data_IF_077267646195
#
_entry.id   IF_077267646195
#
_cell.length_a   1.000
_cell.length_b   1.000
_cell.length_c   1.000
_cell.angle_alpha   90.00
_cell.angle_beta   90.00
_cell.angle_gamma   90.00
#
_symmetry.space_group_name_H-M   'P 1'
#
loop_
_entity.id
_entity.type
_entity.pdbx_description
1 polymer ?
#
# COMPACT_ATOMS: atom_id res chain seq x y z
N UNK A 1 18.29 -10.66 -27.51
CA UNK A 1 17.82 -12.40 -27.25
C UNK A 1 17.12 -12.77 -27.53
N UNK A 2 17.47 -14.03 -27.98
CA UNK A 2 16.38 -14.87 -29.11
C UNK A 2 15.37 -15.41 -28.55
N UNK A 3 14.30 -15.37 -28.86
CA UNK A 3 12.97 -15.75 -28.09
C UNK A 3 13.00 -17.16 -27.68
N UNK A 4 13.84 -17.68 -28.27
CA UNK A 4 13.43 -19.31 -28.45
C UNK A 4 14.43 -19.68 -26.84
N UNK A 5 15.69 -19.01 -26.54
CA UNK A 5 16.45 -19.37 -25.16
C UNK A 5 15.44 -19.28 -24.26
N UNK A 6 14.05 -18.66 -24.20
CA UNK A 6 13.20 -18.33 -22.73
C UNK A 6 12.87 -19.56 -22.53
N UNK A 7 12.71 -20.33 -21.12
CA UNK A 7 12.04 -21.76 -21.05
C UNK A 7 11.32 -21.50 -19.78
N UNK A 8 11.55 -20.32 -19.31
CA UNK A 8 10.66 -20.28 -18.41
C UNK A 8 10.04 -18.47 -18.22
N UNK A 9 9.09 -17.76 -17.85
CA UNK A 9 8.26 -16.89 -17.81
C UNK A 9 7.93 -16.75 -16.22
N UNK A 10 7.79 -15.89 -14.89
CA UNK A 10 6.73 -15.52 -14.16
C UNK A 10 6.22 -14.29 -14.08
N UNK A 11 4.97 -14.32 -14.31
CA UNK A 11 4.42 -13.04 -14.11
C UNK A 11 3.51 -12.59 -12.82
N UNK A 12 3.83 -11.84 -12.03
CA UNK A 12 3.30 -11.27 -10.98
C UNK A 12 2.41 -10.03 -10.58
N UNK A 13 1.40 -9.58 -10.26
CA UNK A 13 0.27 -9.07 -10.24
C UNK A 13 -0.82 -9.21 -11.19
N UNK A 14 -0.57 -10.51 -11.17
CA UNK A 14 -2.07 -10.89 -12.82
C UNK A 14 -3.29 -10.80 -12.87
N UNK A 15 -3.49 -10.35 -11.52
CA UNK A 15 -5.24 -10.14 -11.86
C UNK A 15 -5.36 -8.66 -12.44
N UNK A 16 -4.02 -8.12 -12.78
CA UNK A 16 -3.86 -6.94 -13.72
C UNK A 16 -3.65 -7.35 -15.40
N UNK A 17 -3.45 -8.24 -15.32
CA UNK A 17 -3.42 -8.94 -16.72
C UNK A 17 -4.41 -9.11 -17.72
N UNK A 18 -4.22 -8.60 -18.95
CA UNK A 18 -5.87 -8.43 -19.49
C UNK A 18 -4.75 -9.60 -20.66
N UNK A 19 -6.50 -10.58 -20.96
CA UNK A 19 -6.54 -11.36 -21.89
C UNK A 19 -5.49 -11.40 -23.38
N UNK A 20 -5.61 -10.20 -24.17
CA UNK A 20 -4.90 -10.09 -24.84
C UNK A 20 -3.28 -9.71 -24.91
N UNK A 21 -2.63 -9.31 -23.83
CA UNK A 21 -1.19 -9.22 -23.05
C UNK A 21 -0.74 -10.59 -22.58
N UNK A 22 -1.65 -10.93 -22.10
CA UNK A 22 -1.20 -13.00 -21.75
C UNK A 22 -1.22 -13.67 -22.85
N UNK A 23 -2.21 -13.91 -24.28
CA UNK A 23 -2.10 -14.28 -25.50
C UNK A 23 -1.20 -13.66 -26.48
N UNK A 24 -0.75 -12.48 -26.08
CA UNK A 24 0.41 -12.09 -26.46
C UNK A 24 1.55 -12.38 -26.17
N UNK A 25 2.15 -13.07 -24.88
CA UNK A 25 2.99 -13.31 -24.31
C UNK A 25 3.17 -14.70 -24.76
N UNK A 26 1.78 -15.65 -24.57
CA UNK A 26 1.71 -17.57 -24.72
C UNK A 26 2.15 -17.03 -25.94
N UNK A 27 1.93 -16.41 -27.12
CA UNK A 27 2.20 -16.87 -28.51
C UNK A 27 3.76 -16.10 -28.97
N UNK A 28 4.11 -15.10 -28.20
CA UNK A 28 5.67 -14.78 -28.42
C UNK A 28 6.77 -15.91 -27.72
N UNK A 29 6.38 -16.93 -26.66
CA UNK A 29 7.21 -17.27 -26.28
C UNK A 29 6.48 -19.15 -26.41
N UNK A 30 5.90 -19.42 -27.05
CA UNK A 30 5.44 -20.93 -27.25
C UNK A 30 6.00 -21.81 -26.84
N UNK A 31 7.47 -21.62 -26.29
CA UNK A 31 8.39 -22.61 -25.83
C UNK A 31 8.56 -22.59 -24.07
N UNK A 32 8.43 -21.52 -23.60
CA UNK A 32 8.57 -21.15 -21.81
C UNK A 32 7.12 -21.50 -21.26
N UNK A 33 7.83 -22.48 -20.29
CA UNK A 33 6.73 -22.52 -18.60
C UNK A 33 6.28 -21.29 -17.94
N UNK A 34 5.40 -21.08 -18.11
CA UNK A 34 4.37 -19.82 -17.44
C UNK A 34 4.07 -19.76 -16.08
N UNK A 35 4.28 -19.25 -15.26
CA UNK A 35 3.89 -19.31 -14.11
C UNK A 35 3.26 -18.08 -13.95
N UNK A 36 1.98 -18.16 -13.09
CA UNK A 36 1.01 -17.19 -13.00
C UNK A 36 1.02 -16.63 -11.29
N UNK A 37 1.44 -15.64 -11.07
CA UNK A 37 1.32 -15.04 -9.47
C UNK A 37 0.04 -14.04 -9.24
N UNK A 38 -0.93 -13.96 -8.76
CA UNK A 38 -1.82 -12.73 -8.44
C UNK A 38 -2.76 -13.03 -7.13
N UNK A 39 -3.54 -12.37 -7.21
CA UNK A 39 -5.10 -12.41 -6.22
C UNK A 39 -6.62 -12.28 -6.86
N UNK A 40 -7.34 -13.05 -7.27
CA UNK A 40 -8.71 -12.37 -7.11
C UNK A 40 -9.36 -11.36 -7.20
N UNK A 41 -8.91 -11.14 -5.59
CA UNK A 41 -9.81 -10.24 -4.93
C UNK A 41 -9.00 -8.78 -4.81
N UNK A 42 -7.58 -8.52 -5.84
CA UNK A 42 -6.95 -7.82 -6.02
C UNK A 42 -7.55 -6.38 -7.50
N UNK A 43 -7.55 -5.74 -7.59
CA UNK A 43 -7.60 -4.87 -8.69
C UNK A 43 -7.57 -5.78 -10.11
N UNK A 44 -8.61 -5.70 -11.16
CA UNK A 44 -8.90 -6.29 -11.64
C UNK A 44 -7.95 -5.24 -13.29
N UNK A 45 -7.74 -6.01 -14.20
CA UNK A 45 -7.17 -5.50 -15.69
C UNK A 45 -7.78 -4.00 -15.96
N UNK A 46 -6.91 -2.89 -16.19
CA UNK A 46 -7.53 -1.80 -17.11
C UNK A 46 -8.50 -1.96 -18.01
N UNK A 47 -9.72 -1.47 -17.78
CA UNK A 47 -10.55 -1.62 -18.79
C UNK A 47 -11.31 0.15 -19.10
N UNK A 48 -11.48 0.06 -20.50
CA UNK A 48 -11.42 1.60 -20.82
C UNK A 48 -13.33 1.71 -20.45
N UNK A 49 -13.48 2.70 -20.26
CA UNK A 49 -14.59 3.00 -20.25
C UNK A 49 -15.64 3.14 -21.99
N UNK A 50 -15.17 3.41 -22.43
CA UNK A 50 -15.71 3.78 -23.62
C UNK A 50 -15.38 2.26 -24.29
N UNK A 51 -14.82 1.25 -23.93
CA UNK A 51 -14.83 -0.28 -25.01
C UNK A 51 -16.44 -0.71 -24.83
N UNK A 52 -16.88 -1.44 -26.00
CA UNK A 52 -18.21 -2.40 -26.02
C UNK A 52 -17.69 -3.24 -24.70
N UNK A 53 -18.76 -3.45 -24.22
CA UNK A 53 -18.97 -4.82 -23.25
C UNK A 53 -18.41 -6.10 -24.00
N UNK A 54 -19.13 -6.67 -25.31
CA UNK A 54 -18.64 -7.71 -25.49
C UNK A 54 -16.81 -7.61 -25.78
N UNK A 55 -16.34 -6.54 -26.48
CA UNK A 55 -15.22 -6.32 -26.99
C UNK A 55 -14.32 -6.75 -25.55
N UNK A 56 -14.49 -5.85 -24.64
CA UNK A 56 -13.97 -5.91 -23.32
C UNK A 56 -13.64 -6.92 -22.47
N UNK A 57 -14.90 -7.96 -22.65
CA UNK A 57 -14.95 -9.15 -22.03
C UNK A 57 -14.34 -10.39 -22.92
N UNK A 58 -14.22 -10.32 -24.06
CA UNK A 58 -13.23 -10.88 -25.47
C UNK A 58 -11.40 -10.45 -25.07
N UNK A 59 -11.48 -9.55 -24.95
CA UNK A 59 -9.79 -9.18 -24.75
C UNK A 59 -9.31 -8.22 -23.41
N UNK A 60 -10.09 -8.31 -22.43
CA UNK A 60 -9.23 -7.55 -21.12
C UNK A 60 -9.82 -8.66 -20.08
N UNK A 61 -11.25 -9.58 -20.43
CA UNK A 61 -10.96 -10.60 -19.59
C UNK A 61 -10.31 -11.46 -18.32
N UNK A 62 -10.74 -11.28 -16.92
CA UNK A 62 -10.29 -11.78 -15.67
C UNK A 62 -9.41 -13.14 -15.85
N UNK A 63 -8.40 -13.45 -16.57
CA UNK A 63 -7.63 -14.50 -16.91
C UNK A 63 -7.54 -15.33 -15.86
N UNK A 64 -6.70 -14.76 -14.15
CA UNK A 64 -7.32 -15.77 -12.94
C UNK A 64 -8.23 -15.84 -12.49
N UNK A 65 -9.11 -15.41 -12.81
CA UNK A 65 -10.46 -15.87 -12.27
C UNK A 65 -11.30 -16.72 -13.31
N UNK A 66 -11.06 -16.31 -14.53
CA UNK A 66 -12.06 -17.52 -15.32
C UNK A 66 -10.91 -19.00 -15.33
N UNK A 67 -9.58 -19.21 -15.04
CA UNK A 67 -8.94 -20.36 -14.84
C UNK A 67 -9.37 -20.79 -13.53
N UNK A 68 -8.72 -20.38 -12.55
CA UNK A 68 -9.61 -20.71 -11.32
C UNK A 68 -11.12 -21.23 -11.19
N UNK A 69 -11.80 -20.42 -11.99
CA UNK A 69 -13.13 -20.99 -12.21
C UNK A 69 -13.29 -22.06 -12.80
N UNK A 70 -12.69 -22.32 -14.01
CA UNK A 70 -12.78 -23.55 -14.43
C UNK A 70 -11.55 -25.04 -14.69
N UNK A 71 -10.99 -24.95 -13.49
CA UNK A 71 -9.77 -25.47 -13.24
C UNK A 71 -8.88 -25.52 -14.34
N UNK A 72 -8.79 -24.76 -15.29
CA UNK A 72 -8.00 -25.06 -16.22
C UNK A 72 -6.24 -24.99 -16.33
N UNK A 73 -6.05 -24.55 -15.12
CA UNK A 73 -4.34 -24.68 -14.91
C UNK A 73 -3.97 -25.61 -13.22
N UNK A 74 -2.97 -25.58 -12.93
CA UNK A 74 -3.17 -26.65 -11.66
C UNK A 74 -3.03 -24.66 -10.86
N UNK A 75 -3.92 -24.51 -9.90
CA UNK A 75 -3.84 -23.28 -8.32
C UNK A 75 -3.29 -23.70 -7.46
N UNK A 76 -2.65 -23.68 -6.89
CA UNK A 76 -1.76 -23.58 -5.54
C UNK A 76 -2.39 -22.68 -4.56
N UNK A 77 -3.56 -22.67 -3.80
CA UNK A 77 -3.89 -21.28 -3.38
C UNK A 77 -2.94 -21.48 -1.90
N UNK A 78 -2.24 -20.18 -2.13
CA UNK A 78 -1.42 -19.66 -0.60
C UNK A 78 -2.62 -19.41 0.46
N UNK A 79 -3.20 -20.49 1.16
CA UNK A 79 -3.96 -20.17 2.28
C UNK A 79 -3.17 -19.11 3.45
N UNK A 80 -1.89 -19.70 3.54
CA UNK A 80 -1.61 -18.78 4.80
C UNK A 80 -0.57 -17.49 4.33
N UNK A 81 -1.38 -16.59 4.26
CA UNK A 81 -1.19 -14.75 4.01
C UNK A 81 -1.13 -14.95 4.83
N UNK A 82 0.70 -14.53 6.02
CA UNK A 82 0.96 -14.09 6.81
C UNK A 82 1.03 -12.86 6.81
N UNK A 83 0.25 -11.60 5.97
CA UNK A 83 0.63 -10.48 6.06
C UNK A 83 0.28 -9.36 7.27
N UNK A 84 -0.63 -9.96 7.75
CA UNK A 84 -1.56 -9.48 8.93
C UNK A 84 -2.11 -10.25 9.85
N UNK A 85 -2.63 -10.18 10.92
CA UNK A 85 -3.37 -10.50 11.60
C UNK A 85 -5.12 -9.47 11.81
N UNK A 86 -6.23 -9.86 11.93
CA UNK A 86 -7.15 -8.54 10.64
C UNK A 86 -7.24 -7.33 11.13
N UNK A 87 -7.91 -7.08 12.81
CA UNK A 87 -8.92 -6.03 13.24
C UNK A 87 -8.68 -4.48 13.50
N UNK A 88 -8.68 -4.81 14.81
CA UNK A 88 -8.66 -4.04 15.89
C UNK A 88 -7.81 -2.79 15.58
N UNK A 89 -6.75 -2.92 15.29
CA UNK A 89 -5.74 -1.71 14.58
C UNK A 89 -5.82 -0.76 13.63
N UNK A 90 -7.27 -1.69 12.91
CA UNK A 90 -7.06 -1.07 11.12
C UNK A 90 -8.10 0.12 11.09
N UNK A 91 -8.91 0.43 12.02
CA UNK A 91 -9.69 1.87 12.08
C UNK A 91 -8.97 2.94 12.32
N UNK A 92 -8.51 2.54 13.28
CA UNK A 92 -8.07 3.49 14.64
C UNK A 92 -7.15 4.94 13.79
N UNK A 93 -6.00 3.90 13.31
CA UNK A 93 -4.96 4.90 12.42
C UNK A 93 -5.20 5.65 11.13
N UNK A 94 -6.10 4.88 10.85
CA UNK A 94 -6.63 5.66 9.37
C UNK A 94 -7.65 6.57 9.85
N UNK A 95 -8.64 6.99 10.89
CA UNK A 95 -9.54 7.50 10.75
C UNK A 95 -8.98 8.86 11.27
N UNK A 96 -7.62 8.75 12.58
CA UNK A 96 -6.58 9.63 13.23
C UNK A 96 -5.96 10.36 11.84
N UNK A 97 -5.66 9.67 10.89
CA UNK A 97 -4.55 10.31 10.09
C UNK A 97 -5.40 11.22 9.42
N UNK A 98 -7.26 10.70 8.89
CA UNK A 98 -7.71 11.53 8.04
C UNK A 98 -8.09 13.07 9.03
N UNK A 99 -8.23 12.58 9.80
CA UNK A 99 -8.63 14.18 11.29
C UNK A 99 -7.64 15.07 11.59
N UNK A 100 -6.17 14.39 11.30
CA UNK A 100 -5.11 15.05 11.64
C UNK A 100 -4.57 15.87 10.31
N UNK A 101 -4.72 15.62 9.03
CA UNK A 101 -4.87 15.76 7.75
C UNK A 101 -5.77 16.99 7.68
N UNK A 102 -6.98 16.89 7.34
CA UNK A 102 -8.10 18.05 7.66
C UNK A 102 -7.57 19.10 8.74
N UNK A 103 -7.67 18.71 10.32
CA UNK A 103 -7.25 19.96 11.16
C UNK A 103 -5.33 20.53 10.36
N UNK A 104 -5.36 19.90 10.08
CA UNK A 104 -3.76 20.25 9.59
C UNK A 104 -4.12 21.50 8.43
N UNK A 105 -4.72 20.93 7.57
CA UNK A 105 -5.48 21.81 6.05
C UNK A 105 -6.41 22.77 6.72
N UNK A 106 -6.82 22.77 7.81
CA UNK A 106 -8.13 23.70 8.25
C UNK A 106 -6.91 24.97 9.16
N UNK A 107 -6.08 24.66 10.21
CA UNK A 107 -5.23 25.52 10.35
C UNK A 107 -4.39 26.07 9.88
N UNK A 108 -3.71 25.80 8.99
CA UNK A 108 -2.83 26.35 7.69
C UNK A 108 -2.75 26.60 6.88
N UNK A 109 -3.96 26.01 6.42
CA UNK A 109 -4.68 26.59 4.86
C UNK A 109 -3.77 25.39 3.61
N UNK A 110 -2.79 25.14 3.87
CA UNK A 110 -2.15 24.25 3.26
C UNK A 110 -2.91 22.45 2.57
N UNK A 111 -3.07 22.43 1.20
CA UNK A 111 -3.17 21.52 0.63
C UNK A 111 -2.25 20.25 -0.02
N UNK A 112 -0.47 21.33 0.39
CA UNK A 112 0.74 20.18 0.10
C UNK A 112 0.80 19.57 1.62
N UNK A 113 0.43 18.38 1.36
CA UNK A 113 0.33 17.43 2.59
C UNK A 113 0.66 15.75 1.61
N UNK A 114 1.23 15.31 2.56
CA UNK A 114 1.91 14.05 1.77
C UNK A 114 1.71 12.89 3.45
N UNK A 115 0.47 12.20 2.76
CA UNK A 115 0.70 11.05 3.76
C UNK A 115 1.33 9.57 3.50
N UNK A 116 2.25 9.34 4.00
CA UNK A 116 3.16 8.09 3.61
C UNK A 116 3.10 7.08 4.61
N UNK A 117 2.85 5.69 3.99
CA UNK A 117 2.23 4.77 4.59
C UNK A 117 3.63 3.58 4.03
N UNK A 118 4.05 3.26 5.34
CA UNK A 118 4.63 1.79 5.02
C UNK A 118 4.16 0.83 4.73
N UNK A 119 2.67 0.39 4.36
CA UNK A 119 2.58 -0.78 3.45
C UNK A 119 1.43 -0.08 2.93
N UNK A 120 1.34 -0.58 0.72
CA UNK A 120 0.36 0.11 -0.08
C UNK A 120 -0.95 -0.01 0.43
N UNK A 121 -1.17 -1.54 1.46
CA UNK A 121 -2.92 -1.79 1.54
C UNK A 121 -3.33 -0.49 2.82
N UNK A 122 -2.17 -0.22 3.08
CA UNK A 122 -2.91 1.59 4.39
C UNK A 122 -2.79 2.76 3.82
N UNK A 123 -1.79 3.02 2.29
CA UNK A 123 -2.25 3.79 1.74
C UNK A 123 -3.16 3.81 0.29
N UNK A 124 -3.88 2.39 0.15
CA UNK A 124 -4.61 2.63 -0.26
C UNK A 124 -6.35 2.64 0.15
N UNK A 125 -6.45 1.93 1.46
CA UNK A 125 -7.35 2.71 2.52
C UNK A 125 -7.20 3.69 3.32
N UNK A 126 -6.58 4.68 2.82
CA UNK A 126 -6.39 5.87 3.29
C UNK A 126 -7.00 6.95 2.42
N UNK A 127 -6.09 6.53 0.84
CA UNK A 127 -6.57 6.88 -0.31
C UNK A 127 -8.32 7.22 -0.16
N UNK A 128 -8.63 6.10 -0.37
CA UNK A 128 -10.27 6.45 -0.35
C UNK A 128 -10.76 6.80 0.77
N UNK A 129 -10.75 7.16 1.63
CA UNK A 129 -11.26 8.06 3.33
C UNK A 129 -11.00 8.75 2.71
N UNK A 130 -9.72 9.53 1.88
CA UNK A 130 -9.72 11.11 1.74
C UNK A 130 -10.60 11.94 0.60
N UNK A 131 -10.66 10.75 -0.50
CA UNK A 131 -11.49 10.37 -1.75
C UNK A 131 -10.37 11.47 -2.54
N UNK A 132 -11.47 12.69 -3.33
CA UNK A 132 -10.57 13.68 -3.86
C UNK A 132 -10.17 14.57 -3.48
N UNK A 133 -9.52 14.80 -2.34
CA UNK A 133 -8.44 15.58 -1.12
C UNK A 133 -7.20 15.59 -1.83
N UNK A 134 -6.81 17.01 -1.95
CA UNK A 134 -5.31 17.36 -2.62
C UNK A 134 -4.02 16.96 -1.93
N UNK A 135 -4.34 15.98 -1.27
CA UNK A 135 -3.24 15.23 -0.81
C UNK A 135 -2.84 14.52 -1.15
N UNK A 136 -1.28 14.03 -0.74
CA UNK A 136 -0.60 13.05 -1.84
C UNK A 136 -1.19 11.62 -1.19
N UNK A 137 -1.20 10.46 -1.69
CA UNK A 137 -1.85 9.15 -0.07
C UNK A 137 -0.44 8.37 -1.07
N UNK A 138 0.68 7.68 -0.38
CA UNK A 138 1.29 6.82 -1.05
C UNK A 138 2.00 5.72 -0.53
N UNK A 139 3.20 4.76 -0.84
CA UNK A 139 4.62 4.19 0.50
C UNK A 139 4.96 5.16 0.37
N UNK A 140 5.94 4.93 1.31
CA UNK A 140 7.68 6.12 1.32
C UNK A 140 8.45 5.58 0.63
N UNK A 141 8.60 4.27 -0.01
CA UNK A 141 9.19 4.53 -1.75
C UNK A 141 8.86 5.15 -2.67
N UNK A 142 7.12 5.78 -2.43
CA UNK A 142 6.53 6.43 -3.71
C UNK A 142 7.03 7.96 -3.98
N UNK A 143 7.15 8.42 -2.93
CA UNK A 143 7.45 9.90 -3.87
C UNK A 143 8.99 10.14 -3.43
N UNK A 144 9.43 9.46 -4.84
CA UNK A 144 11.03 9.72 -4.87
C UNK A 144 10.52 11.26 -5.66
N UNK A 145 11.93 12.24 -4.96
CA UNK A 145 12.12 13.79 -5.91
C UNK A 145 11.02 14.23 -5.72
N UNK A 146 9.83 14.08 -4.71
CA UNK A 146 8.92 15.07 -4.09
C UNK A 146 8.96 15.75 -2.51
N UNK A 147 8.70 16.57 -2.18
CA UNK A 147 8.55 16.97 -1.01
C UNK A 147 7.21 18.10 -0.45
N UNK A 148 6.81 17.44 0.75
CA UNK A 148 5.43 18.45 1.21
C UNK A 148 6.09 19.80 2.40
N UNK A 149 5.03 20.10 2.30
CA UNK A 149 5.11 21.08 3.45
C UNK A 149 4.64 20.07 4.85
N UNK A 150 3.88 19.63 4.83
CA UNK A 150 3.73 18.73 5.58
C UNK A 150 3.80 17.17 5.41
N UNK A 151 4.16 16.28 6.26
CA UNK A 151 4.22 14.71 6.03
C UNK A 151 3.62 14.27 7.79
N UNK A 152 2.72 13.27 6.85
CA UNK A 152 2.19 12.58 8.34
C UNK A 152 2.36 11.12 7.38
N UNK A 153 3.25 10.32 8.62
CA UNK A 153 4.02 8.80 8.31
C UNK A 153 2.93 8.18 9.21
N UNK A 154 2.61 6.94 8.37
CA UNK A 154 2.10 5.35 9.34
C UNK A 154 2.66 4.41 9.18
N UNK A 155 3.00 4.03 10.44
CA UNK A 155 3.53 2.90 10.79
C UNK A 155 3.39 1.54 10.58
N UNK A 156 2.26 1.54 11.22
CA UNK A 156 1.01 0.36 11.22
C UNK A 156 1.17 -1.09 11.39
N UNK A 157 1.82 -1.30 12.73
CA UNK A 157 1.46 -2.80 13.02
C UNK A 157 1.07 -2.74 14.51
N UNK A 158 1.09 -3.40 14.79
CA UNK A 158 0.65 -4.33 16.16
C UNK A 158 1.54 -5.29 16.77
N UNK A 159 2.85 -5.51 16.38
CA UNK A 159 3.82 -6.25 16.99
C UNK A 159 4.92 -5.87 16.69
N UNK A 160 6.26 -5.64 17.65
CA UNK A 160 7.43 -5.01 17.97
C UNK A 160 8.13 -4.51 16.60
N UNK A 161 8.13 -3.29 16.62
CA UNK A 161 8.65 -2.71 15.58
C UNK A 161 10.16 -3.45 15.39
N UNK A 162 10.97 -4.18 16.50
CA UNK A 162 12.07 -4.87 16.09
C UNK A 162 12.17 -5.90 15.16
N UNK A 163 10.79 -6.58 15.18
CA UNK A 163 11.23 -7.79 14.38
C UNK A 163 10.53 -7.60 12.71
N UNK A 164 10.61 -6.04 12.10
CA UNK A 164 10.56 -6.23 10.78
C UNK A 164 11.18 -5.22 10.40
N UNK A 165 12.37 -6.07 9.40
CA UNK A 165 13.40 -5.26 8.57
C UNK A 165 12.96 -4.17 8.40
N UNK A 166 11.53 -4.20 7.35
CA UNK A 166 11.16 -3.17 6.54
C UNK A 166 11.04 -1.77 7.31
N UNK A 167 10.50 -1.78 8.42
CA UNK A 167 10.37 -0.58 9.73
C UNK A 167 11.57 -0.12 10.08
N UNK A 168 12.50 -1.10 10.63
CA UNK A 168 13.86 -0.99 10.92
C UNK A 168 14.85 -0.18 9.97
N UNK A 169 14.85 -0.58 8.93
CA UNK A 169 15.61 0.20 7.43
C UNK A 169 15.34 1.79 7.83
N UNK A 170 16.84 1.92 8.12
CA UNK A 170 17.07 3.97 8.63
C UNK A 170 17.24 4.32 7.53
N UNK A 171 17.49 4.10 6.29
CA UNK A 171 17.37 4.47 4.73
C UNK A 171 15.58 4.80 4.51
N UNK A 172 15.02 4.00 4.86
CA UNK A 172 13.24 4.08 4.64
C UNK A 172 12.45 5.17 5.61
N UNK A 173 13.03 5.30 7.40
CA UNK A 173 12.88 5.85 8.23
C UNK A 173 13.33 7.64 7.56
N UNK A 174 14.98 7.61 6.99
CA UNK A 174 15.11 8.79 6.79
C UNK A 174 14.50 9.46 5.47
N UNK A 175 14.39 8.28 4.59
CA UNK A 175 13.08 9.13 3.67
C UNK A 175 11.72 9.33 3.87
N UNK A 176 11.06 8.80 4.81
CA UNK A 176 9.93 9.60 5.21
C UNK A 176 10.23 10.49 5.90
N UNK A 177 11.34 10.87 6.91
CA UNK A 177 11.26 12.11 7.24
C UNK A 177 12.17 13.26 6.59
N UNK A 178 12.86 13.30 5.79
CA UNK A 178 13.28 14.20 4.92
C UNK A 178 12.69 14.75 3.30
N UNK A 179 11.50 13.73 3.42
CA UNK A 179 10.36 14.46 2.71
C UNK A 179 9.43 15.60 3.13
N UNK A 180 10.21 16.27 4.25
CA UNK A 180 8.94 16.92 4.94
C UNK A 180 9.72 18.76 5.49
N UNK A 181 8.96 19.46 4.67
CA UNK A 181 9.51 21.37 4.85
C UNK A 181 9.43 21.60 6.01
N UNK A 182 8.02 21.59 6.55
CA UNK A 182 7.48 22.10 7.93
C UNK A 182 7.01 21.80 9.23
N UNK A 183 6.12 20.61 8.88
CA UNK A 183 5.42 19.45 9.84
C UNK A 183 5.21 17.98 9.68
N UNK A 184 6.60 17.10 10.40
CA UNK A 184 6.45 16.02 10.50
C UNK A 184 5.32 15.28 11.82
N UNK A 185 4.65 14.92 10.98
CA UNK A 185 3.65 13.66 12.71
C UNK A 185 4.10 12.19 12.24
N UNK A 186 4.40 11.63 12.74
CA UNK A 186 4.74 10.37 12.81
C UNK A 186 3.50 9.54 13.80
N UNK A 187 2.84 8.64 13.20
CA UNK A 187 1.65 7.74 14.05
C UNK A 187 2.52 6.80 13.75
N UNK A 188 2.70 6.12 15.33
CA UNK A 188 3.02 4.74 15.85
C UNK A 188 2.19 4.50 16.87
N UNK A 189 1.92 3.15 17.01
CA UNK A 189 1.27 2.28 18.34
C UNK A 189 2.68 2.10 19.43
N UNK A 190 2.28 2.63 20.85
CA UNK A 190 3.59 3.05 21.86
C UNK A 190 4.10 1.84 22.29
N UNK A 191 3.13 0.75 22.40
CA UNK A 191 3.04 -0.27 22.69
C UNK A 191 4.25 -0.89 22.19
N UNK A 192 4.13 -1.40 20.93
CA UNK A 192 5.19 -1.33 19.65
C UNK A 192 5.81 -0.73 18.75
N UNK A 193 6.03 0.05 19.16
CA UNK A 193 7.29 0.96 18.97
C UNK A 193 8.49 0.08 20.36
N UNK A 194 9.43 0.03 19.64
CA UNK A 194 10.97 -0.75 20.52
C UNK A 194 11.49 0.11 21.40
N UNK A 195 11.85 -0.39 22.57
CA UNK A 195 12.73 0.49 23.32
C UNK A 195 14.33 1.00 22.76
N UNK A 196 14.48 -0.08 21.71
CA UNK A 196 15.77 0.21 21.16
C UNK A 196 15.61 -0.07 19.63
N UNK A 197 16.25 1.17 19.05
CA UNK A 197 16.75 1.10 17.58
C UNK A 197 16.35 2.30 17.43
N UNK A 198 16.24 2.71 15.89
CA UNK A 198 16.23 4.04 15.39
C UNK A 198 14.77 5.11 15.57
N UNK A 199 13.64 4.27 15.94
CA UNK A 199 12.62 4.71 16.22
C UNK A 199 12.51 5.26 17.81
N UNK A 200 13.59 4.53 18.68
CA UNK A 200 13.97 4.68 20.06
C UNK A 200 14.32 6.01 19.88
N UNK A 201 15.59 6.41 19.30
CA UNK A 201 16.24 7.92 18.82
C UNK A 201 15.22 8.55 18.77
N UNK A 202 14.22 9.06 17.88
CA UNK A 202 13.92 9.48 17.54
C UNK A 202 13.03 10.00 18.23
N UNK A 203 11.83 8.93 18.54
CA UNK A 203 11.00 8.92 19.91
C UNK A 203 11.54 9.86 21.24
N UNK A 204 12.98 9.69 21.51
CA UNK A 204 13.70 10.44 22.62
C UNK A 204 13.91 11.60 22.57
N UNK A 205 14.18 11.67 21.18
CA UNK A 205 14.50 13.49 20.79
C UNK A 205 13.50 14.29 20.66
N UNK A 206 12.29 13.94 20.75
CA UNK A 206 11.09 14.68 20.85
C UNK A 206 10.53 14.88 21.90
N UNK A 207 10.58 16.52 21.88
CA UNK A 207 10.31 17.00 23.45
C UNK A 207 8.75 16.60 23.62
N UNK A 208 8.11 15.83 25.07
CA UNK A 208 7.52 15.73 25.93
C UNK A 208 6.18 16.06 25.28
N UNK A 209 5.91 17.60 25.48
CA UNK A 209 5.37 18.69 25.13
C UNK A 209 4.78 18.41 23.66
N UNK A 210 5.73 18.04 22.43
CA UNK A 210 5.52 18.01 21.18
C UNK A 210 4.68 15.79 21.02
N UNK A 211 4.66 15.37 21.91
CA UNK A 211 3.98 14.52 21.73
C UNK A 211 3.19 14.17 22.48
N UNK A 212 1.95 13.27 21.39
CA UNK A 212 0.05 13.46 21.76
C UNK A 212 -0.10 12.00 22.09
N UNK A 213 -0.24 11.46 22.83
CA UNK A 213 -1.14 10.21 23.15
C UNK A 213 -2.46 10.08 23.26
N UNK A 214 -2.96 9.37 21.95
CA UNK A 214 -4.62 9.02 21.48
C UNK A 214 -5.06 8.24 21.91
N UNK A 215 -5.42 7.45 23.17
CA UNK A 215 -6.64 6.85 23.87
C UNK A 215 -7.58 6.65 22.47
N UNK A 216 -7.75 5.17 22.16
CA UNK A 216 -9.20 4.91 21.55
C UNK A 216 -10.68 4.69 22.51
N UNK A 217 -11.15 5.46 22.68
CA UNK A 217 -12.29 5.25 23.69
C UNK A 217 -13.26 5.14 22.74
N UNK A 218 -14.17 4.44 23.20
CA UNK A 218 -15.00 3.17 21.86
C UNK A 218 -15.77 4.31 21.97
N UNK A 219 -16.68 5.20 22.03
CA UNK A 219 -17.85 6.30 21.15
C UNK A 219 -17.69 6.78 20.13
N UNK A 220 -18.28 6.60 19.16
CA UNK A 220 -18.71 7.29 17.69
C UNK A 220 -17.70 8.30 17.30
N UNK A 221 -17.14 7.37 16.45
CA UNK A 221 -16.03 8.00 15.13
C UNK A 221 -16.81 8.37 13.61
N UNK A 222 -18.49 7.95 13.99
CA UNK A 222 -19.18 8.07 12.91
C UNK A 222 -20.46 8.77 13.15
N UNK A 223 -20.15 10.18 12.83
CA UNK A 223 -21.24 11.07 12.92
C UNK A 223 -21.18 12.00 11.94
#
# INVERSE_FOLDING_TARGET
>A
MKRETIKTIQANEVSQLPLYAFTALALTFGRARIALVGDIRQLPPFEDPDLPRDLAAFAISRILASATRTKAFPVINLIVGRRCPPPITKIYLNALSVRIVNTIRERTGTTNIGVLCFYKAQAGLVSTLLGDSPFYVGTIDGPQGHEFKVVVVLTTRTSPFRNCPFLKDDNRINVAISRTKRICCVLFDTAHASPRGAWSGIIHRIPTSARTSCVATSRSWFN
#
